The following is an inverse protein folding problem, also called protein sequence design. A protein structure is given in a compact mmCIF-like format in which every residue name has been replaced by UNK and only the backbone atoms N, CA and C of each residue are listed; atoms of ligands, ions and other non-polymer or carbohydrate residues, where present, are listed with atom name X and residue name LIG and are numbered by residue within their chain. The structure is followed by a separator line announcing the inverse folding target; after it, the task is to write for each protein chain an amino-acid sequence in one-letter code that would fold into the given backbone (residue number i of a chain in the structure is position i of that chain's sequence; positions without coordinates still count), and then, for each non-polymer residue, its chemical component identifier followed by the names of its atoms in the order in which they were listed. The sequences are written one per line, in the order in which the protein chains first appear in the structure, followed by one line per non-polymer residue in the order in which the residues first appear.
data_IF_351674742089
#
_entry.id   IF_351674742089
#
_cell.length_a   1.000
_cell.length_b   1.000
_cell.length_c   1.000
_cell.angle_alpha   90.00
_cell.angle_beta   90.00
_cell.angle_gamma   90.00
#
_symmetry.space_group_name_H-M   'P 1'
#
loop_
_entity.id
_entity.type
_entity.pdbx_description
1 polymer ?
#
# COMPACT_ATOMS: atom_id res chain seq x y z
N UNK A 1 59.50 36.78 22.15
CA UNK A 1 60.04 37.06 20.71
C UNK A 1 59.06 36.52 19.91
N UNK A 2 58.47 37.14 18.51
CA UNK A 2 57.39 37.02 17.94
C UNK A 2 57.90 35.75 17.39
N UNK A 3 57.68 34.80 16.38
CA UNK A 3 57.57 33.77 15.52
C UNK A 3 56.32 33.36 14.72
N UNK A 4 55.07 34.26 14.07
CA UNK A 4 54.43 33.95 13.18
C UNK A 4 54.57 33.61 11.94
N UNK A 5 54.81 32.46 11.60
CA UNK A 5 55.33 31.44 10.43
C UNK A 5 54.01 31.40 9.60
N UNK A 6 53.15 32.00 8.66
CA UNK A 6 51.81 31.48 7.88
C UNK A 6 52.85 30.05 7.22
N UNK A 7 52.51 28.87 6.63
CA UNK A 7 52.96 28.16 5.50
C UNK A 7 51.36 27.84 5.15
N UNK A 8 50.77 28.34 4.08
CA UNK A 8 49.92 28.04 2.86
C UNK A 8 50.16 26.50 2.60
N UNK A 9 48.94 25.59 2.93
CA UNK A 9 49.13 24.40 1.87
C UNK A 9 47.66 24.22 1.66
N UNK A 10 47.72 24.72 0.47
CA UNK A 10 46.56 24.10 -0.66
C UNK A 10 46.55 22.82 -0.62
N UNK A 11 45.65 21.91 -0.38
CA UNK A 11 45.44 20.45 0.04
C UNK A 11 43.75 20.40 -1.25
N UNK A 12 43.83 20.14 -2.13
CA UNK A 12 43.09 19.10 -2.92
C UNK A 12 41.88 18.90 -2.29
N UNK A 13 41.09 19.33 -2.71
CA UNK A 13 39.58 19.05 -2.97
C UNK A 13 39.62 17.00 -3.82
N UNK A 14 39.40 16.45 -2.59
CA UNK A 14 38.91 14.84 -3.16
C UNK A 14 38.36 14.08 -1.80
N UNK A 15 37.08 14.18 -2.51
CA UNK A 15 35.73 13.03 -2.03
C UNK A 15 36.49 12.31 -0.34
N UNK A 16 34.92 12.84 0.56
CA UNK A 16 34.70 11.30 1.23
C UNK A 16 33.13 12.00 1.59
N UNK A 17 32.44 11.26 0.80
CA UNK A 17 30.86 10.52 1.21
C UNK A 17 30.78 9.93 2.13
N UNK A 18 30.10 10.07 3.05
CA UNK A 18 29.40 9.58 4.06
C UNK A 18 28.36 10.01 4.69
N UNK A 19 26.88 10.35 4.16
CA UNK A 19 25.66 10.85 4.49
C UNK A 19 25.03 9.46 4.81
N UNK A 20 25.49 8.67 5.91
CA UNK A 20 24.86 7.35 6.60
C UNK A 20 23.72 8.28 7.63
N UNK A 21 22.77 8.58 7.10
CA UNK A 21 21.66 9.30 7.53
C UNK A 21 20.43 8.88 7.20
N UNK A 22 20.27 8.19 6.52
CA UNK A 22 19.04 7.55 5.49
C UNK A 22 18.44 6.92 6.77
N UNK A 23 17.45 7.50 7.74
CA UNK A 23 16.78 6.97 8.47
C UNK A 23 15.54 6.50 7.63
N UNK A 24 15.23 5.74 8.60
CA UNK A 24 13.52 4.52 8.15
C UNK A 24 12.89 5.60 7.83
N UNK A 25 12.52 6.31 6.51
CA UNK A 25 11.46 7.00 6.26
C UNK A 25 10.22 6.08 6.18
N UNK A 26 9.02 6.17 6.62
CA UNK A 26 8.21 5.44 7.29
C UNK A 26 7.44 4.41 5.75
N UNK A 27 7.49 3.41 6.04
CA UNK A 27 7.35 2.75 4.52
C UNK A 27 5.78 2.72 4.17
N UNK A 28 5.14 3.37 5.58
CA UNK A 28 3.50 3.98 5.10
C UNK A 28 3.01 4.97 4.50
N UNK A 29 4.40 6.18 4.09
CA UNK A 29 3.87 7.19 3.20
C UNK A 29 4.31 6.64 1.50
N UNK A 30 4.96 5.56 1.84
CA UNK A 30 5.34 5.07 0.02
C UNK A 30 4.19 4.32 -0.52
N UNK A 31 3.04 4.14 0.03
CA UNK A 31 1.77 3.34 0.01
C UNK A 31 0.94 3.89 -0.51
N UNK A 32 0.43 5.20 -0.32
CA UNK A 32 -0.44 6.27 -0.39
C UNK A 32 -1.39 5.97 -2.06
N UNK A 33 -1.95 5.66 -2.35
CA UNK A 33 -2.50 5.48 -3.56
C UNK A 33 -2.43 4.73 -4.57
N UNK A 34 -0.91 3.41 -4.05
CA UNK A 34 -0.82 2.23 -5.10
C UNK A 34 -1.24 0.84 -4.42
N UNK A 35 -1.34 0.62 -5.93
CA UNK A 35 -2.07 -0.64 -5.60
C UNK A 35 -0.42 -1.87 -5.37
N UNK A 36 -0.84 -2.86 -4.90
CA UNK A 36 -0.20 -3.58 -4.46
C UNK A 36 -0.51 -5.46 -4.37
N UNK A 37 0.26 -6.40 -5.70
CA UNK A 37 -0.30 -7.40 -5.24
C UNK A 37 0.61 -8.72 -4.22
N UNK A 38 -0.69 -9.14 -2.90
CA UNK A 38 -0.14 -9.74 -2.23
C UNK A 38 0.38 -10.95 -2.19
N UNK A 39 1.57 -11.69 -1.53
CA UNK A 39 1.33 -12.88 -1.64
C UNK A 39 1.39 -13.08 0.14
N UNK A 40 1.02 -14.64 0.53
CA UNK A 40 1.01 -15.34 1.74
C UNK A 40 1.96 -14.45 3.04
N UNK A 41 2.94 -14.39 2.95
CA UNK A 41 4.11 -13.83 3.30
C UNK A 41 4.02 -12.29 3.66
N UNK A 42 3.62 -11.57 2.47
CA UNK A 42 3.94 -10.30 2.63
C UNK A 42 2.22 -9.53 2.79
N UNK A 43 1.33 -10.20 2.89
CA UNK A 43 -0.27 -9.86 2.82
C UNK A 43 0.00 -9.03 4.40
N UNK A 44 0.16 -9.52 5.61
CA UNK A 44 0.37 -8.91 6.56
C UNK A 44 1.06 -7.35 7.19
N UNK A 45 2.60 -7.30 6.40
CA UNK A 45 2.95 -5.90 6.03
C UNK A 45 2.09 -5.25 5.63
N UNK A 46 1.59 -5.02 3.99
CA UNK A 46 0.74 -4.17 3.38
C UNK A 46 -0.17 -3.78 3.98
N UNK A 47 -1.07 -4.96 4.92
CA UNK A 47 -2.10 -4.09 6.13
C UNK A 47 -1.87 -3.54 7.05
N UNK A 48 -0.64 -3.74 7.51
CA UNK A 48 0.14 -3.22 8.48
C UNK A 48 0.34 -1.83 8.59
N UNK A 49 -0.51 -0.91 8.13
CA UNK A 49 -0.11 0.67 7.71
C UNK A 49 -1.44 1.75 8.53
N UNK A 50 -1.04 2.67 8.57
CA UNK A 50 -2.17 3.90 9.29
C UNK A 50 -3.02 4.15 8.01
N UNK A 51 -2.91 4.23 7.10
CA UNK A 51 -3.89 4.48 5.98
C UNK A 51 -4.95 3.43 6.17
N UNK A 52 -6.12 3.15 5.10
CA UNK A 52 -7.49 2.58 4.87
C UNK A 52 -6.85 1.45 4.01
N UNK A 53 -6.75 0.68 3.70
CA UNK A 53 -6.28 -0.75 3.18
C UNK A 53 -7.95 -1.59 2.73
N UNK A 54 -7.99 -1.46 1.08
CA UNK A 54 -8.77 -1.82 0.41
C UNK A 54 -8.25 -3.03 -0.03
N UNK A 55 -8.86 -4.43 0.52
CA UNK A 55 -8.45 -5.40 0.11
C UNK A 55 -9.41 -5.76 -0.99
N UNK A 56 -8.56 -6.44 -2.14
CA UNK A 56 -9.77 -7.35 -2.92
C UNK A 56 -8.85 -8.44 -3.60
N UNK A 57 -10.09 -9.22 -3.19
CA UNK A 57 -9.64 -11.01 -3.18
C UNK A 57 -10.24 -11.31 -4.75
N UNK A 58 -9.63 -11.97 -5.33
CA UNK A 58 -9.86 -12.16 -7.29
C UNK A 58 -9.15 -13.73 -7.40
N UNK A 59 -9.06 -13.61 -8.66
CA UNK A 59 -8.85 -14.61 -9.47
C UNK A 59 -8.29 -14.57 -11.03
N UNK A 60 -7.45 -15.09 -11.74
CA UNK A 60 -6.95 -14.73 -12.78
C UNK A 60 -8.76 -14.99 -14.02
N UNK A 61 -8.54 -16.68 -13.17
CA UNK A 61 -10.44 -16.93 -14.20
C UNK A 61 -11.88 -16.12 -13.45
N UNK A 62 -11.85 -15.72 -12.60
CA UNK A 62 -13.01 -14.68 -12.51
C UNK A 62 -13.38 -13.36 -13.41
N UNK A 63 -14.54 -13.99 -14.30
CA UNK A 63 -14.68 -12.90 -15.33
C UNK A 63 -15.39 -11.99 -14.23
N UNK A 64 -16.35 -11.83 -13.13
CA UNK A 64 -16.94 -10.75 -12.45
C UNK A 64 -15.77 -9.75 -11.75
N UNK A 65 -14.92 -10.49 -11.46
CA UNK A 65 -13.55 -10.30 -10.89
C UNK A 65 -12.79 -8.68 -12.16
N UNK A 66 -12.46 -9.24 -13.23
CA UNK A 66 -12.12 -8.05 -14.62
C UNK A 66 -12.87 -7.10 -14.62
N UNK A 67 -14.02 -7.27 -14.28
CA UNK A 67 -14.97 -5.70 -14.40
C UNK A 67 -14.63 -5.02 -13.31
N UNK A 68 -15.00 -5.51 -12.05
CA UNK A 68 -14.22 -4.74 -10.75
C UNK A 68 -13.32 -4.26 -10.86
N UNK A 69 -11.99 -4.57 -11.19
CA UNK A 69 -10.63 -4.28 -11.28
C UNK A 69 -10.66 -3.28 -11.62
N UNK A 70 -10.75 -2.20 -12.72
CA UNK A 70 -10.54 -1.23 -13.08
C UNK A 70 -11.55 0.02 -12.52
N UNK A 71 -12.64 -0.54 -11.81
CA UNK A 71 -13.59 0.29 -11.11
C UNK A 71 -13.16 0.68 -9.85
N UNK A 72 -12.28 -0.56 -8.78
CA UNK A 72 -11.48 -0.42 -7.56
C UNK A 72 -10.48 0.12 -7.87
N UNK A 73 -9.59 0.31 -8.73
CA UNK A 73 -8.06 0.77 -9.01
C UNK A 73 -8.67 2.48 -8.92
N UNK A 74 -9.36 2.76 -9.61
CA UNK A 74 -10.06 4.08 -10.40
C UNK A 74 -10.43 5.01 -8.60
N UNK A 75 -11.37 3.99 -8.24
CA UNK A 75 -11.68 4.49 -6.77
C UNK A 75 -11.18 5.00 -5.64
N UNK A 76 -10.13 4.29 -5.59
CA UNK A 76 -8.87 4.17 -4.68
C UNK A 76 -8.29 5.14 -5.26
N UNK A 77 -7.42 5.14 -6.21
CA UNK A 77 -6.49 6.67 -6.91
C UNK A 77 -7.17 7.86 -6.90
N UNK A 78 -8.69 7.96 -6.49
CA UNK A 78 -8.97 8.99 -6.53
C UNK A 78 -9.06 9.37 -5.05
N UNK A 79 -8.87 8.64 -4.07
CA UNK A 79 -9.05 8.79 -2.76
C UNK A 79 -7.73 8.91 -1.97
N UNK A 80 -7.81 10.24 -1.39
CA UNK A 80 -6.35 9.74 -0.38
C UNK A 80 -6.41 9.11 0.69
N UNK A 81 -5.08 8.79 1.15
CA UNK A 81 -5.12 7.95 2.45
C UNK A 81 -5.92 6.40 2.31
N UNK A 82 -5.89 6.18 1.51
CA UNK A 82 -6.62 4.90 0.51
C UNK A 82 -5.40 3.98 -0.03
N UNK A 83 -5.18 3.02 -0.18
CA UNK A 83 -4.38 1.95 -0.82
C UNK A 83 -5.06 0.81 -1.68
N UNK A 84 -4.69 -0.13 -1.87
CA UNK A 84 -5.15 -0.82 -2.88
C UNK A 84 -4.07 -2.33 -2.77
N UNK A 85 -4.94 -3.56 -1.90
CA UNK A 85 -4.25 -4.65 -2.31
C UNK A 85 -4.73 -5.87 -2.57
N UNK A 86 -4.21 -6.17 -3.68
CA UNK A 86 -4.98 -7.38 -4.50
C UNK A 86 -4.52 -8.71 -4.28
N UNK A 87 -5.37 -9.58 -3.51
CA UNK A 87 -4.76 -11.04 -3.07
C UNK A 87 -5.71 -11.77 -4.11
N UNK A 88 -4.72 -12.79 -4.69
CA UNK A 88 -5.07 -14.24 -5.97
C UNK A 88 -5.16 -15.32 -5.04
N UNK A 89 -6.86 -15.68 -4.64
CA UNK A 89 -7.29 -16.86 -4.06
C UNK A 89 -6.44 -17.81 -4.33
N UNK A 90 -6.14 -18.30 -5.53
CA UNK A 90 -5.36 -19.47 -5.78
C UNK A 90 -3.10 -18.99 -5.35
N UNK A 91 -3.07 -17.91 -5.51
CA UNK A 91 -1.64 -17.89 -5.07
C UNK A 91 -1.88 -17.39 -4.04
N UNK A 92 -2.51 -17.23 -2.80
CA UNK A 92 -2.35 -16.71 -1.55
C UNK A 92 -4.20 -17.67 -0.14
N UNK A 93 -3.90 -18.90 -0.59
CA UNK A 93 -4.90 -19.76 0.20
C UNK A 93 -4.96 -19.51 1.69
N UNK A 94 -3.84 -19.24 2.12
CA UNK A 94 -3.43 -19.18 3.79
C UNK A 94 -4.47 -17.62 4.01
N UNK A 95 -4.16 -16.30 3.09
CA UNK A 95 -5.03 -15.38 3.59
C UNK A 95 -6.39 -15.27 2.97
N UNK A 96 -6.66 -16.19 1.89
CA UNK A 96 -7.89 -16.44 1.80
C UNK A 96 -8.86 -17.49 2.84
N UNK A 97 -7.95 -17.99 2.90
CA UNK A 97 -8.75 -18.88 4.11
C UNK A 97 -8.88 -18.10 5.61
N UNK A 98 -7.46 -17.06 5.89
CA UNK A 98 -8.40 -16.54 7.44
C UNK A 98 -9.03 -15.35 6.77
N UNK A 99 -9.32 -14.69 6.06
CA UNK A 99 -10.85 -13.76 5.82
C UNK A 99 -11.88 -14.98 5.07
N UNK A 100 -12.38 -16.31 5.42
CA UNK A 100 -13.26 -16.94 5.30
C UNK A 100 -13.90 -16.43 3.77
N UNK A 101 -12.91 -16.79 2.62
CA UNK A 101 -13.14 -16.18 1.33
C UNK A 101 -13.86 -17.31 0.80
N UNK A 102 -15.45 -17.38 0.67
CA UNK A 102 -16.10 -18.34 0.18
C UNK A 102 -16.78 -18.25 -1.66
N UNK A 103 -16.60 -16.57 -1.70
CA UNK A 103 -17.04 -16.65 -3.15
C UNK A 103 -16.06 -15.12 -3.69
N UNK A 104 -15.79 -15.02 -4.58
CA UNK A 104 -14.83 -14.09 -5.79
C UNK A 104 -15.54 -13.32 -6.53
N UNK A 105 -15.52 -11.85 -6.78
CA UNK A 105 -14.45 -10.83 -6.03
C UNK A 105 -15.41 -10.87 -4.48
N UNK A 106 -14.26 -10.22 -3.66
CA UNK A 106 -15.00 -10.25 -2.51
C UNK A 106 -14.16 -8.72 -1.73
N UNK A 107 -14.30 -7.83 -1.78
CA UNK A 107 -13.15 -6.49 -0.98
C UNK A 107 -14.14 -6.23 0.35
N UNK A 108 -12.86 -5.93 1.19
CA UNK A 108 -13.20 -5.41 2.48
C UNK A 108 -12.12 -4.43 2.82
N UNK A 109 -12.57 -3.42 3.87
CA UNK A 109 -11.96 -2.10 4.07
C UNK A 109 -11.16 -2.44 5.37
N UNK A 110 -9.59 -2.18 5.49
CA UNK A 110 -8.76 -2.74 6.62
C UNK A 110 -8.53 -1.20 7.57
N UNK A 111 -8.60 -1.16 8.91
CA UNK A 111 -7.91 0.08 9.48
C UNK A 111 -7.38 0.09 10.37
N UNK A 112 -6.48 0.32 10.40
CA UNK A 112 -5.32 -0.69 11.51
C UNK A 112 -5.21 -1.99 11.52
N UNK A 113 -5.51 -2.44 11.00
CA UNK A 113 -5.42 -4.58 10.76
C UNK A 113 -7.05 -4.98 11.20
N UNK A 114 -8.17 -3.92 11.37
CA UNK A 114 -9.48 -4.35 11.98
C UNK A 114 -10.08 -4.27 10.46
N UNK A 115 -11.01 -5.62 10.27
CA UNK A 115 -12.59 -5.31 9.23
C UNK A 115 -13.18 -3.96 9.50
N UNK A 116 -13.19 -2.78 8.83
CA UNK A 116 -14.00 -1.67 8.65
C UNK A 116 -15.56 -1.95 7.72
N UNK A 117 -14.95 -2.65 6.64
CA UNK A 117 -16.22 -2.95 6.15
C UNK A 117 -16.19 -3.87 5.08
N UNK A 118 -17.33 -4.79 4.30
CA UNK A 118 -16.80 -5.27 3.32
C UNK A 118 -18.23 -5.77 2.13
N UNK A 119 -17.89 -5.63 1.00
CA UNK A 119 -18.93 -6.24 0.27
C UNK A 119 -18.54 -7.52 -0.76
N UNK A 120 -19.28 -8.42 -1.46
CA UNK A 120 -18.92 -9.59 -1.82
C UNK A 120 -19.72 -9.11 -3.53
N UNK A 121 -19.30 -9.80 -4.38
CA UNK A 121 -19.61 -9.58 -5.81
C UNK A 121 -19.14 -8.31 -6.47
N UNK A 122 -19.21 -8.38 -7.93
CA UNK A 122 -19.19 -7.31 -8.89
C UNK A 122 -20.24 -6.41 -8.53
N UNK A 123 -20.20 -4.77 -7.80
CA UNK A 123 -20.85 -3.87 -8.01
C UNK A 123 -20.76 -2.68 -8.94
N UNK A 124 -21.71 -1.95 -8.70
CA UNK A 124 -21.36 -0.82 -10.01
C UNK A 124 -20.72 -0.11 -9.05
N UNK A 125 -20.17 1.32 -10.31
CA UNK A 125 -18.91 2.07 -10.30
C UNK A 125 -19.11 2.86 -8.68
N UNK A 126 -20.23 3.67 -8.58
CA UNK A 126 -21.12 4.30 -7.72
C UNK A 126 -21.01 3.97 -6.10
N UNK A 127 -21.11 2.69 -6.51
CA UNK A 127 -21.22 1.77 -4.87
C UNK A 127 -19.88 1.95 -4.72
N UNK A 128 -19.26 0.89 -5.81
CA UNK A 128 -17.65 1.22 -5.20
C UNK A 128 -16.85 2.29 -4.27
N UNK A 129 -17.39 3.55 -5.19
CA UNK A 129 -16.51 4.59 -4.87
C UNK A 129 -16.96 5.08 -3.23
N UNK A 130 -18.21 5.03 -3.57
CA UNK A 130 -18.90 5.41 -1.89
C UNK A 130 -18.53 4.07 -1.19
N UNK A 131 -18.43 3.07 -1.18
CA UNK A 131 -17.42 2.43 -0.44
C UNK A 131 -16.11 2.60 0.10
N UNK A 132 -15.63 3.11 -0.71
CA UNK A 132 -14.35 3.59 -0.62
C UNK A 132 -13.60 4.59 -0.04
N UNK A 133 -14.43 5.85 -0.83
CA UNK A 133 -15.14 7.38 0.43
C UNK A 133 -15.40 6.97 1.71
N UNK A 134 -16.30 5.86 1.92
CA UNK A 134 -16.97 6.01 3.45
C UNK A 134 -15.76 5.30 4.58
N UNK A 135 -14.72 4.88 3.97
CA UNK A 135 -13.90 3.95 4.54
C UNK A 135 -12.07 4.50 5.07
N UNK A 136 -12.38 5.82 4.00
CA UNK A 136 -10.82 6.43 3.89
C UNK A 136 -10.55 6.81 5.17
N UNK A 137 -9.27 7.31 5.03
CA UNK A 137 -8.50 7.68 5.90
C UNK A 137 -9.01 9.20 6.26
N UNK A 138 -9.50 9.78 6.79
CA UNK A 138 -9.93 11.40 6.67
C UNK A 138 -8.12 11.57 7.39
N UNK A 139 -8.00 12.92 6.72
CA UNK A 139 -6.78 14.09 7.32
C UNK A 139 -7.12 14.86 8.10
#
# INVERSE_FOLDING_TARGET
MNSLRLLSRNVHNVARMNAQARGFQSSARFLTGQVHDASDETFQKLVSVKETVIVDFHANWCRPCHMLDPIIRDAVKSTSGTTLVRVDVDECPETASKFNIASIPAVFALKNGDIAGRFVGALPKHAVKEFVENHATKA
#
